data_IF_390164503415
#
_entry.id   IF_390164503415
#
_cell.length_a   1.000
_cell.length_b   1.000
_cell.length_c   1.000
_cell.angle_alpha   90.00
_cell.angle_beta   90.00
_cell.angle_gamma   90.00
#
_symmetry.space_group_name_H-M   'P 1'
#
loop_
_entity.id
_entity.type
_entity.pdbx_description
1 polymer ?
#
# COMPACT_ATOMS: atom_id res chain seq x y z
N UNK A 1 23.67 2.31 -73.84
CA UNK A 1 23.37 1.26 -73.84
C UNK A 1 21.54 1.62 -73.07
N UNK A 2 20.52 1.63 -74.01
CA UNK A 2 19.76 0.18 -74.74
C UNK A 2 19.06 -0.05 -72.84
N UNK A 3 17.63 0.01 -72.98
CA UNK A 3 16.23 -0.01 -73.95
C UNK A 3 15.42 0.54 -73.92
N UNK A 4 14.54 1.31 -74.56
CA UNK A 4 12.64 1.49 -74.66
C UNK A 4 12.66 0.32 -75.02
N UNK A 5 10.72 -0.08 -74.31
CA UNK A 5 9.35 0.09 -74.90
C UNK A 5 8.85 0.19 -73.85
N UNK A 6 7.41 0.46 -73.44
CA UNK A 6 6.33 1.37 -74.53
C UNK A 6 5.33 0.22 -75.09
N UNK A 7 4.08 0.34 -73.98
CA UNK A 7 2.70 0.77 -74.94
C UNK A 7 2.15 -0.96 -75.05
N UNK A 8 0.74 -1.39 -74.71
CA UNK A 8 -0.22 -0.56 -74.26
C UNK A 8 -1.92 -1.38 -74.33
N UNK A 9 -2.68 -0.68 -73.17
CA UNK A 9 -4.01 -1.30 -72.80
C UNK A 9 -4.51 -2.16 -73.92
N UNK A 10 -5.41 -3.05 -73.72
CA UNK A 10 -6.77 -3.46 -74.02
C UNK A 10 -7.69 -4.10 -72.91
N UNK A 11 -9.14 -3.74 -73.46
CA UNK A 11 -10.13 -4.52 -71.85
C UNK A 11 -11.27 -5.35 -72.86
N UNK A 12 -12.10 -5.79 -71.97
CA UNK A 12 -13.32 -6.78 -72.39
C UNK A 12 -13.29 -7.90 -72.82
N UNK A 13 -14.10 -8.92 -73.15
CA UNK A 13 -14.59 -9.56 -72.07
C UNK A 13 -14.91 -10.90 -71.88
N UNK A 14 -15.23 -11.44 -70.65
CA UNK A 14 -16.15 -13.19 -70.38
C UNK A 14 -16.46 -13.94 -70.85
N UNK A 15 -16.23 -14.85 -69.42
CA UNK A 15 -17.20 -16.37 -69.64
C UNK A 15 -16.98 -16.56 -68.25
N UNK A 16 -18.11 -17.00 -67.63
CA UNK A 16 -18.84 -17.56 -66.35
C UNK A 16 -18.82 -18.82 -66.53
N UNK A 17 -18.01 -19.69 -65.28
CA UNK A 17 -18.39 -21.26 -65.42
C UNK A 17 -18.52 -21.36 -63.65
N UNK A 18 -19.77 -21.69 -63.15
CA UNK A 18 -19.77 -21.63 -61.40
C UNK A 18 -20.06 -23.63 -61.51
N UNK A 19 -19.08 -23.98 -60.72
CA UNK A 19 -18.42 -25.55 -60.27
C UNK A 19 -19.73 -25.49 -58.81
N UNK A 20 -20.83 -26.11 -59.20
CA UNK A 20 -22.04 -26.69 -58.34
C UNK A 20 -21.90 -28.06 -58.80
N UNK A 21 -21.62 -29.04 -58.43
CA UNK A 21 -21.88 -30.78 -58.25
C UNK A 21 -21.98 -31.08 -56.69
N UNK A 22 -22.83 -31.74 -56.37
CA UNK A 22 -23.24 -31.93 -55.26
C UNK A 22 -23.62 -33.49 -55.74
N UNK A 23 -22.39 -34.55 -55.08
CA UNK A 23 -22.84 -35.76 -55.35
C UNK A 23 -23.87 -36.39 -54.58
N UNK A 24 -24.89 -36.77 -54.82
CA UNK A 24 -26.25 -37.23 -53.65
C UNK A 24 -25.78 -38.71 -54.68
N UNK A 25 -25.53 -39.37 -52.82
CA UNK A 25 -25.23 -41.18 -53.03
C UNK A 25 -24.63 -41.32 -51.58
N UNK A 26 -25.08 -40.98 -50.48
CA UNK A 26 -24.44 -42.07 -48.77
C UNK A 26 -25.34 -42.05 -47.79
N UNK A 27 -26.33 -43.42 -48.19
CA UNK A 27 -26.91 -43.23 -47.12
C UNK A 27 -25.93 -44.54 -46.46
N UNK A 28 -25.89 -43.69 -45.27
CA UNK A 28 -25.24 -44.42 -43.89
C UNK A 28 -25.70 -43.46 -42.22
N UNK A 29 -26.13 -44.65 -41.47
CA UNK A 29 -27.23 -43.95 -40.31
C UNK A 29 -26.02 -43.08 -39.24
N UNK A 30 -27.05 -42.21 -39.32
CA UNK A 30 -26.57 -40.90 -38.04
C UNK A 30 -26.03 -41.10 -36.34
N UNK A 31 -25.22 -41.60 -36.66
CA UNK A 31 -24.42 -41.30 -35.42
C UNK A 31 -24.44 -40.09 -35.25
N UNK A 32 -24.94 -39.11 -34.15
CA UNK A 32 -24.34 -38.12 -33.75
C UNK A 32 -23.23 -38.18 -32.69
N UNK A 33 -22.30 -37.79 -33.72
CA UNK A 33 -20.79 -37.85 -33.09
C UNK A 33 -20.81 -36.41 -32.26
N UNK A 34 -21.03 -36.19 -30.97
CA UNK A 34 -20.84 -35.00 -29.90
C UNK A 34 -19.41 -34.42 -29.96
N UNK A 35 -19.80 -33.33 -30.42
CA UNK A 35 -18.60 -32.16 -30.20
C UNK A 35 -17.75 -32.18 -29.43
N UNK A 36 -16.34 -31.96 -29.32
CA UNK A 36 -15.22 -31.91 -28.46
C UNK A 36 -15.52 -31.31 -27.25
N UNK A 37 -16.37 -29.71 -27.28
CA UNK A 37 -17.03 -29.21 -26.55
C UNK A 37 -17.92 -29.81 -25.55
N UNK A 38 -18.73 -30.47 -25.79
CA UNK A 38 -19.61 -31.52 -25.09
C UNK A 38 -18.64 -32.29 -24.32
N UNK A 39 -17.82 -32.99 -24.48
CA UNK A 39 -17.50 -33.66 -23.69
C UNK A 39 -16.21 -33.13 -22.50
N UNK A 40 -15.69 -32.29 -22.61
CA UNK A 40 -15.16 -31.15 -21.84
C UNK A 40 -16.24 -30.40 -20.33
N UNK A 41 -17.28 -30.64 -21.27
CA UNK A 41 -18.52 -29.47 -20.45
C UNK A 41 -18.74 -30.88 -19.30
N UNK A 42 -19.24 -31.86 -19.55
CA UNK A 42 -19.46 -32.76 -19.14
C UNK A 42 -18.68 -33.31 -17.82
N UNK A 43 -16.84 -33.16 -18.27
CA UNK A 43 -16.16 -33.84 -17.39
C UNK A 43 -15.72 -32.14 -16.07
N UNK A 44 -15.92 -31.11 -16.69
CA UNK A 44 -16.25 -30.05 -15.81
C UNK A 44 -17.33 -30.01 -14.92
N UNK A 45 -18.51 -30.13 -14.98
CA UNK A 45 -19.38 -30.52 -13.72
C UNK A 45 -19.13 -32.14 -13.43
N UNK A 46 -18.85 -33.07 -13.37
CA UNK A 46 -18.50 -34.37 -12.97
C UNK A 46 -17.56 -33.88 -11.67
N UNK A 47 -16.15 -33.30 -11.83
CA UNK A 47 -15.23 -32.58 -11.44
C UNK A 47 -16.19 -31.87 -9.84
N UNK A 48 -16.68 -30.57 -10.80
CA UNK A 48 -17.70 -29.62 -9.60
C UNK A 48 -18.38 -30.33 -8.76
N UNK A 49 -19.37 -30.94 -8.56
CA UNK A 49 -19.83 -32.10 -7.77
C UNK A 49 -19.16 -33.01 -7.37
N UNK A 50 -18.24 -33.36 -7.33
CA UNK A 50 -17.75 -34.12 -6.52
C UNK A 50 -16.90 -33.18 -5.36
N UNK A 51 -16.69 -32.53 -5.97
CA UNK A 51 -15.65 -31.22 -4.68
C UNK A 51 -16.81 -30.34 -3.92
N UNK A 52 -18.36 -30.56 -4.20
CA UNK A 52 -19.51 -29.83 -3.31
C UNK A 52 -19.86 -30.98 -2.47
N UNK A 53 -19.74 -31.95 -3.04
CA UNK A 53 -19.60 -33.45 -2.11
C UNK A 53 -18.56 -33.78 -0.88
N UNK A 54 -17.49 -33.68 -1.43
CA UNK A 54 -15.82 -33.43 -0.69
C UNK A 54 -15.62 -32.39 0.81
N UNK A 55 -16.33 -31.44 -0.02
CA UNK A 55 -16.44 -30.04 1.19
C UNK A 55 -17.38 -30.37 2.24
N UNK A 56 -18.74 -30.78 1.81
CA UNK A 56 -19.48 -31.28 2.88
C UNK A 56 -19.30 -31.92 3.83
N UNK A 57 -18.31 -33.24 3.12
CA UNK A 57 -18.65 -34.58 4.06
C UNK A 57 -16.88 -33.33 5.33
N UNK A 58 -16.11 -33.19 5.12
CA UNK A 58 -15.40 -32.10 5.63
C UNK A 58 -15.70 -30.90 6.59
N UNK A 59 -17.35 -30.72 6.39
CA UNK A 59 -17.43 -29.87 7.40
C UNK A 59 -18.11 -30.70 8.46
N UNK A 60 -19.21 -31.43 8.26
CA UNK A 60 -19.58 -32.43 8.71
C UNK A 60 -18.52 -32.93 9.94
N UNK A 61 -17.22 -33.10 10.01
CA UNK A 61 -16.25 -34.13 10.28
C UNK A 61 -16.01 -33.10 11.53
N UNK A 62 -15.50 -31.64 10.92
CA UNK A 62 -15.12 -30.45 11.86
C UNK A 62 -15.89 -29.72 13.03
N UNK A 63 -17.22 -30.52 12.70
CA UNK A 63 -18.41 -29.82 13.57
C UNK A 63 -18.32 -30.97 14.68
N UNK A 64 -18.03 -32.27 14.79
CA UNK A 64 -17.97 -33.41 15.66
C UNK A 64 -16.92 -33.25 16.72
N UNK A 65 -15.09 -32.88 16.05
CA UNK A 65 -14.44 -32.86 16.69
C UNK A 65 -14.73 -31.32 17.62
N UNK A 66 -15.01 -30.30 17.03
CA UNK A 66 -14.87 -29.36 17.84
C UNK A 66 -15.92 -29.55 19.31
N UNK A 67 -16.88 -30.59 19.14
CA UNK A 67 -18.04 -30.65 20.50
C UNK A 67 -17.09 -30.85 21.47
N UNK A 68 -16.94 -31.98 21.13
CA UNK A 68 -15.29 -33.23 21.86
C UNK A 68 -14.22 -32.52 22.52
N UNK A 69 -13.76 -31.27 21.74
CA UNK A 69 -12.56 -30.91 22.51
C UNK A 69 -13.09 -29.53 23.93
N UNK A 70 -14.17 -28.67 23.54
CA UNK A 70 -14.74 -27.48 24.15
C UNK A 70 -15.31 -28.33 25.42
N UNK A 71 -15.37 -29.53 25.83
CA UNK A 71 -15.98 -29.62 26.90
C UNK A 71 -14.71 -30.61 27.74
N UNK A 72 -13.71 -30.30 27.51
CA UNK A 72 -12.39 -30.46 28.11
C UNK A 72 -11.59 -29.32 29.12
N UNK A 73 -12.32 -27.58 28.47
CA UNK A 73 -11.28 -27.02 29.69
C UNK A 73 -11.78 -26.03 30.62
N UNK A 74 -12.83 -26.41 31.71
CA UNK A 74 -13.51 -26.16 32.44
C UNK A 74 -12.98 -27.10 33.96
N UNK A 75 -11.87 -26.95 34.08
CA UNK A 75 -11.46 -27.42 35.71
C UNK A 75 -10.79 -27.08 36.48
N UNK A 76 -11.06 -26.55 37.43
CA UNK A 76 -10.13 -25.19 38.58
C UNK A 76 -8.47 -25.86 39.03
N UNK A 77 -8.05 -24.81 39.30
CA UNK A 77 -7.22 -25.36 39.83
C UNK A 77 -6.16 -24.53 40.88
N UNK A 78 -6.70 -24.00 42.51
CA UNK A 78 -6.12 -23.23 43.09
C UNK A 78 -5.10 -23.33 43.84
N UNK A 79 -4.09 -22.33 43.96
CA UNK A 79 -2.97 -22.84 45.05
C UNK A 79 -2.36 -21.43 45.44
N UNK A 80 -1.95 -21.76 46.84
CA UNK A 80 -1.51 -20.70 47.84
C UNK A 80 0.00 -21.54 48.66
N UNK A 81 0.66 -21.01 49.42
CA UNK A 81 1.20 -19.43 49.73
C UNK A 81 2.45 -18.95 49.52
N UNK A 82 3.29 -17.91 49.69
CA UNK A 82 4.44 -17.48 49.74
C UNK A 82 5.10 -17.71 51.17
N UNK A 83 6.12 -17.90 51.78
CA UNK A 83 7.21 -16.35 51.22
C UNK A 83 8.69 -16.26 51.55
N UNK A 84 9.54 -15.23 51.26
CA UNK A 84 10.58 -15.30 51.98
C UNK A 84 11.22 -13.42 51.82
N UNK A 85 12.26 -13.16 52.56
CA UNK A 85 13.00 -11.72 53.21
C UNK A 85 13.84 -11.81 52.50
N UNK A 86 13.99 -10.47 51.80
CA UNK A 86 14.19 -8.77 52.55
C UNK A 86 15.58 -8.54 52.96
N UNK A 87 16.03 -7.80 52.00
CA UNK A 87 17.19 -6.76 53.40
C UNK A 87 17.04 -5.34 52.41
N UNK A 88 18.09 -4.29 53.12
CA UNK A 88 17.64 -3.13 53.18
C UNK A 88 19.49 -2.62 52.61
N UNK A 89 20.08 -1.58 51.65
CA UNK A 89 19.04 0.01 51.76
C UNK A 89 20.45 0.83 51.50
N UNK A 90 20.42 2.09 51.14
CA UNK A 90 20.97 3.48 51.27
C UNK A 90 20.73 4.38 50.16
N UNK A 91 21.11 5.71 50.52
CA UNK A 91 20.91 7.05 50.35
C UNK A 91 22.05 7.51 48.64
N UNK A 92 21.89 8.51 48.04
CA UNK A 92 22.71 9.55 48.24
C UNK A 92 23.25 10.33 46.78
N UNK A 93 23.04 11.24 46.39
CA UNK A 93 23.35 12.08 45.19
C UNK A 93 22.41 13.18 44.88
N UNK A 94 22.10 14.45 45.09
CA UNK A 94 21.46 15.70 44.71
C UNK A 94 22.51 15.80 43.80
N UNK A 95 22.25 16.52 42.44
CA UNK A 95 23.45 17.23 41.36
C UNK A 95 22.35 18.03 41.01
N UNK A 96 22.18 19.30 40.86
CA UNK A 96 21.56 20.25 40.24
C UNK A 96 22.68 20.52 38.86
N UNK A 97 22.03 21.07 37.68
CA UNK A 97 22.40 21.50 36.15
C UNK A 97 21.35 22.10 35.77
N UNK A 98 21.20 23.02 35.87
CA UNK A 98 19.97 23.72 35.10
C UNK A 98 20.12 23.89 33.65
N UNK A 99 20.15 23.30 32.39
CA UNK A 99 19.55 23.65 31.35
C UNK A 99 18.56 24.27 30.83
N UNK A 100 18.48 25.23 29.95
CA UNK A 100 17.22 26.08 29.69
C UNK A 100 16.03 25.73 29.38
N UNK A 101 14.50 25.86 30.13
CA UNK A 101 14.31 25.39 29.96
C UNK A 101 13.58 24.63 27.98
N UNK A 102 13.24 23.98 27.82
CA UNK A 102 12.54 23.93 26.48
C UNK A 102 11.45 23.89 26.57
N UNK A 103 10.70 25.02 26.05
CA UNK A 103 9.56 25.35 26.07
C UNK A 103 8.55 24.15 25.84
N UNK A 104 7.37 23.32 26.90
CA UNK A 104 6.60 22.43 26.90
C UNK A 104 5.53 23.15 25.77
N UNK A 105 5.70 23.11 24.44
CA UNK A 105 4.85 23.33 23.73
C UNK A 105 3.90 22.41 23.45
N UNK A 106 2.53 22.67 24.21
CA UNK A 106 1.58 21.57 24.15
C UNK A 106 1.39 20.36 23.97
N UNK A 107 1.28 19.34 24.80
CA UNK A 107 0.75 17.50 24.75
C UNK A 107 -0.38 18.18 24.38
N UNK A 108 -1.16 18.50 23.34
CA UNK A 108 -1.98 18.50 22.37
C UNK A 108 -2.67 17.48 21.76
N UNK A 109 -4.61 17.34 20.82
CA UNK A 109 -4.40 16.68 20.17
C UNK A 109 -4.04 16.74 18.69
N UNK A 110 -3.90 16.48 17.49
CA UNK A 110 -2.88 16.84 16.84
C UNK A 110 -3.87 16.54 15.63
N UNK A 111 -4.70 17.95 14.61
CA UNK A 111 -5.82 17.84 14.15
C UNK A 111 -5.24 18.27 12.79
N UNK A 112 -4.74 17.58 11.70
CA UNK A 112 -4.55 17.73 10.76
C UNK A 112 -5.12 17.68 9.62
N UNK A 113 -5.28 18.90 8.09
CA UNK A 113 -6.19 18.31 7.27
C UNK A 113 -4.85 18.27 5.62
N UNK A 114 -5.43 17.26 5.26
CA UNK A 114 -4.60 17.85 3.69
C UNK A 114 -4.81 18.81 3.17
N UNK A 115 -3.49 19.31 2.94
CA UNK A 115 -3.12 20.28 1.84
C UNK A 115 -2.28 19.99 0.57
N UNK A 116 -2.60 20.38 -0.18
CA UNK A 116 -2.13 20.23 -1.67
C UNK A 116 -0.23 20.29 -1.69
N UNK A 117 0.21 19.91 -2.56
CA UNK A 117 2.13 20.01 -2.77
C UNK A 117 1.87 21.13 -3.23
N UNK A 118 0.85 21.86 -3.76
CA UNK A 118 1.24 23.34 -3.68
C UNK A 118 1.16 24.53 -2.89
N UNK A 119 1.45 23.98 -1.65
CA UNK A 119 1.22 24.97 -0.77
C UNK A 119 2.72 25.15 -0.42
N UNK A 120 3.34 23.47 -0.50
CA UNK A 120 5.38 23.36 -0.66
C UNK A 120 5.73 24.98 -1.07
N UNK A 121 5.41 25.53 -2.65
CA UNK A 121 5.49 26.38 -2.95
C UNK A 121 5.58 28.13 -2.66
N UNK A 122 5.03 28.50 -0.92
CA UNK A 122 4.57 29.58 -0.28
C UNK A 122 3.67 30.26 -0.73
N UNK A 123 4.00 32.06 -0.56
CA UNK A 123 3.73 32.88 -1.16
C UNK A 123 2.01 33.03 -0.61
N UNK A 124 0.80 33.83 -1.00
CA UNK A 124 -0.25 33.78 -0.40
C UNK A 124 -1.30 32.51 -0.23
N UNK A 125 -0.76 31.61 -1.12
CA UNK A 125 -1.95 30.69 -1.15
C UNK A 125 -1.61 29.99 0.45
N UNK A 126 -0.42 29.44 0.61
CA UNK A 126 0.07 29.02 1.79
C UNK A 126 -0.30 29.72 3.34
N UNK A 127 -0.55 31.10 2.84
CA UNK A 127 -0.52 32.36 3.76
C UNK A 127 -2.21 31.95 4.45
N UNK A 128 -3.31 31.79 3.05
CA UNK A 128 -4.78 31.57 3.27
C UNK A 128 -4.81 30.53 4.11
N UNK A 129 -4.07 29.81 3.26
CA UNK A 129 -4.37 28.13 4.32
C UNK A 129 -3.89 28.38 5.52
N UNK A 130 -2.74 28.69 5.92
CA UNK A 130 -2.49 28.51 7.75
C UNK A 130 -3.65 29.51 8.12
N UNK A 131 -4.18 30.34 7.76
CA UNK A 131 -5.11 31.62 8.37
C UNK A 131 -6.31 30.51 8.60
N UNK A 132 -6.81 29.79 7.57
CA UNK A 132 -8.19 28.62 7.37
C UNK A 132 -8.17 27.19 7.99
N UNK A 133 -6.34 27.12 8.32
CA UNK A 133 -6.59 25.73 9.49
C UNK A 133 -7.21 26.52 10.95
N UNK A 134 -6.12 27.64 11.08
CA UNK A 134 -6.18 28.15 12.48
C UNK A 134 -7.92 28.92 12.57
N UNK A 135 -8.37 28.98 11.63
CA UNK A 135 -10.00 29.47 12.16
C UNK A 135 -10.72 28.27 12.28
N UNK A 136 -10.59 26.69 11.40
CA UNK A 136 -11.11 25.61 12.03
C UNK A 136 -10.46 25.11 13.48
N UNK A 137 -9.95 25.61 14.08
CA UNK A 137 -9.13 24.89 15.22
C UNK A 137 -8.10 23.66 14.65
N UNK A 138 -7.56 23.48 13.74
CA UNK A 138 -6.58 23.02 13.42
C UNK A 138 -5.50 23.01 13.67
N UNK A 139 -4.21 22.34 13.80
CA UNK A 139 -3.04 22.61 14.28
C UNK A 139 -1.65 21.92 13.11
N UNK A 140 -2.22 21.15 12.37
CA UNK A 140 -1.27 20.92 11.50
C UNK A 140 -1.88 20.54 10.33
N UNK A 141 -0.84 20.03 9.14
CA UNK A 141 -1.21 19.73 8.05
C UNK A 141 -0.48 18.82 7.68
N UNK A 142 -1.33 17.85 6.56
CA UNK A 142 -0.60 16.73 5.73
C UNK A 142 -0.39 17.11 4.19
N UNK A 143 1.15 16.97 3.87
CA UNK A 143 1.25 17.12 2.81
C UNK A 143 2.11 15.97 1.88
N UNK A 144 1.69 15.53 0.80
CA UNK A 144 2.42 14.32 0.01
C UNK A 144 4.10 15.00 -0.35
N UNK A 145 5.46 14.70 0.32
CA UNK A 145 6.73 14.77 0.03
C UNK A 145 7.13 13.80 -1.08
N UNK A 146 6.28 12.43 -1.15
CA UNK A 146 6.43 11.49 -1.80
C UNK A 146 4.98 11.05 -2.33
N UNK A 147 4.32 11.19 -3.66
CA UNK A 147 2.98 11.33 -4.02
C UNK A 147 2.79 9.20 -4.40
N UNK A 148 1.62 8.99 -4.17
CA UNK A 148 1.51 7.40 -5.11
C UNK A 148 1.73 7.34 -6.64
N UNK A 149 2.32 8.50 -7.20
CA UNK A 149 3.06 8.24 -8.89
C UNK A 149 4.18 7.70 -8.67
N UNK A 150 4.95 8.12 -7.43
CA UNK A 150 6.43 8.36 -7.42
C UNK A 150 7.31 9.87 -7.45
N UNK A 151 6.15 10.83 -7.26
CA UNK A 151 7.07 12.16 -7.64
C UNK A 151 6.99 12.50 -6.02
N UNK A 152 9.14 13.02 -6.26
CA UNK A 152 9.07 13.67 -5.16
C UNK A 152 8.90 15.48 -5.34
N UNK A 153 8.18 15.89 -4.11
CA UNK A 153 7.71 17.59 -3.99
C UNK A 153 9.13 18.38 -3.05
N UNK A 154 10.04 17.75 -2.79
CA UNK A 154 11.04 17.91 -2.63
C UNK A 154 12.66 18.38 -3.33
N UNK A 155 13.48 18.90 -3.53
CA UNK A 155 14.84 18.75 -4.03
C UNK A 155 15.89 17.81 -3.66
N UNK A 156 15.27 16.57 -4.08
CA UNK A 156 16.11 15.04 -3.73
C UNK A 156 17.53 15.31 -4.15
N UNK A 157 18.24 14.60 -3.28
CA UNK A 157 19.91 14.16 -4.16
C UNK A 157 20.22 12.72 -4.13
N UNK A 158 19.03 11.81 -4.24
CA UNK A 158 18.98 10.25 -4.93
C UNK A 158 19.29 10.33 -5.88
N UNK A 159 20.29 9.74 -6.47
CA UNK A 159 21.04 9.37 -7.45
C UNK A 159 20.56 8.94 -8.28
N UNK A 160 19.44 7.98 -8.09
CA UNK A 160 18.32 7.53 -9.15
C UNK A 160 17.08 8.40 -9.87
N UNK A 161 16.99 9.81 -9.31
CA UNK A 161 15.93 11.08 -9.02
C UNK A 161 16.33 11.85 -9.45
N UNK A 162 17.71 12.52 -8.57
CA UNK A 162 18.18 14.28 -8.47
C UNK A 162 18.16 14.81 -10.27
N UNK A 163 18.37 13.92 -10.75
CA UNK A 163 18.99 14.21 -12.51
C UNK A 163 17.40 14.55 -13.42
N UNK A 164 16.25 13.41 -12.87
CA UNK A 164 15.29 13.64 -13.27
C UNK A 164 13.51 14.87 -13.24
N UNK A 165 14.88 16.03 -13.36
CA UNK A 165 13.93 17.00 -12.31
C UNK A 165 13.10 17.58 -12.47
N UNK A 166 11.85 17.27 -11.79
CA UNK A 166 11.21 18.36 -11.61
C UNK A 166 11.26 19.91 -11.15
N UNK A 167 10.96 21.01 -11.79
CA UNK A 167 11.69 22.32 -11.99
C UNK A 167 10.69 22.82 -10.93
N UNK A 168 9.59 22.86 -9.97
CA UNK A 168 8.72 22.98 -9.30
C UNK A 168 9.22 24.15 -8.04
N UNK A 169 8.33 25.52 -7.83
CA UNK A 169 8.63 26.39 -7.00
C UNK A 169 8.15 25.47 -5.66
N UNK A 170 7.44 24.59 -5.53
CA UNK A 170 7.30 23.71 -4.61
C UNK A 170 8.35 22.55 -4.16
N UNK A 171 8.98 22.23 -5.22
CA UNK A 171 9.81 21.37 -4.30
C UNK A 171 11.41 22.17 -4.10
N UNK A 172 11.70 23.73 -4.63
CA UNK A 172 12.42 24.97 -4.36
C UNK A 172 12.41 25.13 -2.75
N UNK A 173 10.90 25.54 -2.72
CA UNK A 173 10.52 25.81 -2.20
C UNK A 173 10.19 25.36 -0.39
N UNK A 174 10.13 23.81 -0.70
CA UNK A 174 9.80 22.91 0.63
C UNK A 174 9.86 22.81 1.85
N UNK A 175 11.60 23.33 2.32
CA UNK A 175 12.56 23.73 3.66
C UNK A 175 11.35 25.06 4.21
N UNK A 176 11.43 26.00 3.13
CA UNK A 176 11.33 27.22 3.60
C UNK A 176 9.71 27.18 4.30
N UNK A 177 8.80 26.39 3.29
CA UNK A 177 7.37 26.45 3.49
C UNK A 177 7.06 25.66 4.72
N UNK A 178 7.92 24.62 5.11
CA UNK A 178 7.98 23.96 6.27
C UNK A 178 8.26 24.44 7.74
N UNK A 179 9.21 25.45 7.46
CA UNK A 179 9.60 26.34 8.56
C UNK A 179 8.41 27.45 8.66
N UNK A 180 7.91 28.04 7.78
CA UNK A 180 6.56 28.99 7.74
C UNK A 180 4.96 28.92 8.27
N UNK A 181 5.20 27.04 8.47
CA UNK A 181 4.04 26.34 9.29
C UNK A 181 4.69 26.55 10.36
N UNK A 182 5.75 25.84 10.52
CA UNK A 182 5.99 25.97 12.32
C UNK A 182 5.83 26.74 12.74
N UNK A 183 6.55 28.19 12.40
CA UNK A 183 6.80 29.53 12.80
C UNK A 183 5.27 30.04 13.42
N UNK A 184 3.87 29.39 12.07
CA UNK A 184 2.96 29.89 12.37
C UNK A 184 2.11 29.13 13.51
N UNK A 185 3.03 27.79 14.31
CA UNK A 185 2.27 27.45 15.09
C UNK A 185 1.54 25.49 14.34
N UNK A 186 1.58 25.53 12.71
CA UNK A 186 1.06 24.35 12.19
C UNK A 186 2.00 23.76 12.13
N UNK A 187 2.06 22.25 12.87
CA UNK A 187 2.80 20.94 12.55
C UNK A 187 2.75 20.35 11.05
N UNK A 188 4.27 19.85 10.34
CA UNK A 188 4.05 19.73 8.67
C UNK A 188 4.04 18.15 9.32
N UNK A 189 2.97 16.91 8.75
CA UNK A 189 3.15 15.93 8.80
C UNK A 189 3.47 15.59 6.95
N UNK A 190 4.63 14.56 7.00
CA UNK A 190 5.12 14.89 5.89
C UNK A 190 4.65 13.18 5.45
N UNK A 191 3.62 13.62 4.40
CA UNK A 191 3.28 11.79 3.87
C UNK A 191 3.89 11.19 2.90
N UNK A 192 4.79 9.71 2.94
CA UNK A 192 5.48 9.23 1.63
C UNK A 192 4.55 8.36 1.56
N UNK A 193 4.35 8.02 0.28
CA UNK A 193 3.94 6.65 -0.58
C UNK A 193 4.74 5.45 -0.92
N UNK A 194 4.81 4.56 0.05
CA UNK A 194 5.84 3.42 -0.22
C UNK A 194 5.74 2.80 -1.27
N UNK A 195 5.23 1.20 -1.08
CA UNK A 195 5.36 0.58 -2.37
C UNK A 195 4.85 0.80 -3.58
N UNK A 196 3.67 1.89 -3.37
CA UNK A 196 2.86 2.28 -5.00
C UNK A 196 3.79 3.75 -4.99
N UNK A 197 4.34 3.22 -6.21
CA UNK A 197 5.58 3.94 -6.90
C UNK A 197 5.08 3.48 -8.57
N UNK A 198 4.85 4.60 -9.33
CA UNK A 198 4.73 3.75 -10.69
C UNK A 198 5.69 4.74 -11.75
N UNK A 199 6.66 5.25 -10.96
CA UNK A 199 7.77 6.04 -11.32
C UNK A 199 9.39 4.90 -11.44
N UNK A 200 9.61 4.75 -9.67
CA UNK A 200 10.94 4.19 -9.41
C UNK A 200 11.13 3.02 -9.88
N UNK A 201 10.14 1.96 -10.82
CA UNK A 201 10.29 0.84 -11.45
C UNK A 201 10.66 1.05 -13.05
N UNK A 202 10.49 2.16 -12.95
CA UNK A 202 10.73 2.19 -14.72
C UNK A 202 12.16 2.94 -14.69
N UNK A 203 12.88 3.50 -13.46
CA UNK A 203 14.14 4.25 -13.28
C UNK A 203 14.79 2.90 -13.41
N UNK A 204 14.58 1.99 -12.05
CA UNK A 204 15.51 0.75 -11.82
C UNK A 204 14.61 0.04 -11.69
N UNK A 205 14.74 -0.95 -12.78
CA UNK A 205 14.23 -2.38 -12.58
C UNK A 205 14.38 -3.42 -11.64
N UNK A 206 15.08 -3.27 -10.86
CA UNK A 206 15.46 -3.83 -9.49
C UNK A 206 14.78 -3.90 -8.67
N UNK A 207 13.96 -2.65 -8.55
CA UNK A 207 13.10 -2.08 -7.76
C UNK A 207 11.67 -2.90 -8.13
N UNK A 208 11.20 -3.54 -8.99
CA UNK A 208 9.56 -3.30 -9.39
C UNK A 208 9.45 -5.10 -9.09
N UNK A 209 8.12 -5.16 -9.03
CA UNK A 209 7.39 -6.31 -9.18
C UNK A 209 7.88 -6.52 -10.31
N UNK A 210 7.38 -8.15 -10.75
CA UNK A 210 7.60 -8.67 -12.31
C UNK A 210 6.69 -9.41 -12.64
N UNK A 211 6.28 -9.97 -13.80
CA UNK A 211 5.28 -10.59 -14.17
C UNK A 211 6.36 -12.28 -14.60
N UNK A 212 5.29 -13.42 -14.05
CA UNK A 212 5.82 -14.65 -14.27
C UNK A 212 7.91 -14.79 -14.38
N UNK A 213 8.29 -14.24 -12.86
CA UNK A 213 9.89 -14.65 -13.28
C UNK A 213 10.22 -14.05 -14.08
N UNK A 214 10.11 -13.44 -15.04
CA UNK A 214 10.76 -12.92 -16.09
C UNK A 214 11.19 -11.28 -15.35
N UNK A 215 11.88 -10.41 -16.50
CA UNK A 215 12.76 -9.48 -15.88
C UNK A 215 11.66 -8.33 -16.70
N UNK A 216 10.22 -8.67 -16.91
CA UNK A 216 9.21 -7.66 -17.45
C UNK A 216 8.38 -7.25 -15.89
N UNK A 217 8.46 -5.95 -15.84
CA UNK A 217 7.55 -5.21 -14.83
C UNK A 217 6.11 -5.43 -14.91
N UNK A 218 5.80 -5.64 -13.61
CA UNK A 218 3.95 -6.30 -13.72
C UNK A 218 3.70 -4.72 -13.68
N UNK A 219 2.27 -4.65 -14.12
CA UNK A 219 1.20 -4.02 -13.64
C UNK A 219 0.58 -4.53 -12.89
N UNK A 220 -0.32 -3.26 -12.26
CA UNK A 220 -1.45 -3.26 -11.31
C UNK A 220 -3.34 -3.29 -12.47
N UNK A 221 -3.32 -3.31 -13.31
CA UNK A 221 -4.30 -3.26 -14.65
C UNK A 221 -3.42 -3.81 -15.48
N UNK A 222 -4.53 -3.33 -16.87
CA UNK A 222 -3.43 -3.73 -18.26
C UNK A 222 -2.80 -2.31 -18.94
N UNK A 223 -1.57 -2.28 -19.42
CA UNK A 223 -1.38 -1.38 -20.06
C UNK A 223 -2.14 0.00 -20.22
N UNK A 224 -3.15 -0.97 -21.82
CA UNK A 224 -3.99 0.07 -22.04
C UNK A 224 -5.27 0.35 -21.37
N UNK A 225 -5.24 0.42 -20.05
CA UNK A 225 -6.54 0.28 -19.00
C UNK A 225 -5.65 1.71 -18.31
N UNK A 226 -4.35 1.93 -18.38
CA UNK A 226 -3.21 2.63 -17.59
C UNK A 226 -3.04 1.88 -16.55
N UNK A 227 -2.53 0.87 -16.28
CA UNK A 227 -1.88 -0.53 -15.66
C UNK A 227 -0.72 0.92 -14.90
N UNK A 228 -0.68 0.49 -13.54
CA UNK A 228 1.02 0.93 -12.74
C UNK A 228 1.53 -0.04 -12.51
N UNK A 229 3.33 -0.28 -12.66
CA UNK A 229 4.01 -0.65 -11.70
C UNK A 229 3.69 -0.17 -10.28
N UNK A 230 4.24 -1.35 -9.49
CA UNK A 230 4.62 -0.93 -8.00
C UNK A 230 6.15 -1.29 -7.97
N UNK A 231 6.44 -0.76 -6.94
CA UNK A 231 7.54 -1.37 -6.01
C UNK A 231 7.41 -2.65 -5.16
N UNK A 232 8.43 -3.84 -5.73
CA UNK A 232 8.62 -4.70 -4.73
C UNK A 232 8.90 -4.65 -3.29
N UNK A 233 7.89 -5.09 -2.36
CA UNK A 233 8.37 -5.13 -0.64
C UNK A 233 9.79 -5.84 -0.55
N UNK A 234 9.73 -6.66 -0.79
CA UNK A 234 10.93 -8.02 -0.98
C UNK A 234 12.26 -7.73 -1.20
N UNK A 235 12.44 -6.91 -2.77
CA UNK A 235 13.64 -5.90 -3.32
C UNK A 235 14.10 -4.95 -2.25
N UNK A 236 15.42 -5.33 -1.86
CA UNK A 236 16.36 -4.69 -1.37
C UNK A 236 16.41 -3.02 -1.57
N UNK A 237 16.97 -3.21 -3.45
CA UNK A 237 16.77 -1.44 -3.99
C UNK A 237 15.62 -0.50 -3.97
N UNK A 238 14.39 -1.57 -3.83
CA UNK A 238 13.03 -0.85 -3.55
C UNK A 238 12.94 -0.04 -2.24
N UNK A 239 13.69 -0.89 -0.80
CA UNK A 239 13.20 -0.47 0.47
C UNK A 239 14.74 0.41 0.59
N UNK A 240 15.92 0.56 0.26
CA UNK A 240 16.84 1.33 0.58
C UNK A 240 16.33 2.63 -0.40
N UNK A 241 15.62 3.00 -1.74
CA UNK A 241 15.56 3.82 -2.36
C UNK A 241 14.30 4.43 -1.38
N UNK A 242 13.37 3.74 -0.33
CA UNK A 242 12.55 4.38 -0.13
C UNK A 242 12.75 5.10 1.61
N UNK A 243 14.08 4.21 2.31
CA UNK A 243 14.51 4.56 3.38
C UNK A 243 15.29 5.87 3.31
N UNK A 244 16.10 5.68 1.81
CA UNK A 244 16.96 7.78 1.31
C UNK A 244 15.90 8.35 1.49
N UNK A 245 14.77 8.03 1.38
CA UNK A 245 13.34 9.08 0.67
C UNK A 245 13.15 10.04 2.00
N UNK A 246 13.08 8.76 3.01
CA UNK A 246 12.34 9.11 4.67
C UNK A 246 13.80 9.90 5.45
N UNK A 247 14.88 9.52 4.81
CA UNK A 247 15.91 10.46 5.39
C UNK A 247 15.77 11.83 4.70
N UNK A 248 15.80 11.87 3.64
CA UNK A 248 15.58 13.35 3.20
C UNK A 248 14.79 14.08 3.79
N UNK A 249 13.17 13.92 3.73
CA UNK A 249 12.28 14.29 4.13
C UNK A 249 12.44 14.37 5.45
N UNK A 250 12.93 13.66 6.39
CA UNK A 250 13.22 14.00 7.82
C UNK A 250 13.90 15.20 8.30
N UNK A 251 15.18 14.95 7.20
CA UNK A 251 16.44 16.05 7.03
C UNK A 251 15.37 17.48 6.65
N UNK A 252 14.61 17.68 5.60
CA UNK A 252 14.41 18.79 5.94
C UNK A 252 13.14 19.72 6.78
N UNK A 253 13.37 18.86 8.26
CA UNK A 253 12.94 19.40 9.45
C UNK A 253 11.37 19.24 9.61
N UNK A 254 10.77 17.96 9.15
CA UNK A 254 9.22 17.69 9.44
C UNK A 254 8.99 17.41 10.62
N UNK A 255 7.65 17.79 11.11
CA UNK A 255 7.05 17.00 12.41
C UNK A 255 6.89 15.60 12.90
N UNK A 256 6.52 15.11 11.45
CA UNK A 256 6.29 13.93 11.59
C UNK A 256 6.29 13.00 10.41
N UNK A 257 6.46 12.11 9.67
CA UNK A 257 6.20 10.75 8.64
C UNK A 257 5.06 10.47 8.95
N UNK A 258 4.63 10.40 7.76
CA UNK A 258 2.74 9.35 7.46
C UNK A 258 3.56 8.44 6.54
N UNK A 259 4.01 7.22 6.86
CA UNK A 259 4.21 6.28 5.90
C UNK A 259 2.95 5.71 5.18
N UNK A 260 2.69 5.84 4.02
CA UNK A 260 1.02 5.23 3.22
C UNK A 260 1.65 3.92 2.55
N UNK A 261 0.66 3.54 2.06
CA UNK A 261 0.67 2.14 0.84
C UNK A 261 1.81 1.60 0.97
N UNK A 262 2.25 1.07 2.69
CA UNK A 262 2.78 -0.16 3.70
C UNK A 262 2.85 -1.55 3.04
N UNK A 263 2.39 -1.95 1.61
CA UNK A 263 1.52 -3.07 1.29
C UNK A 263 1.75 -3.44 -0.02
N UNK A 264 1.58 -4.39 -0.20
CA UNK A 264 1.70 -5.48 -1.44
C UNK A 264 0.48 -4.79 -2.03
N UNK A 265 0.40 -5.07 -3.90
CA UNK A 265 -0.61 -4.49 -5.06
C UNK A 265 -1.88 -5.27 -4.18
N UNK A 266 -2.66 -4.49 -4.79
CA UNK A 266 -3.84 -4.46 -4.08
C UNK A 266 -4.47 -6.07 -5.31
N UNK A 267 -4.10 -6.70 -5.48
CA UNK A 267 -4.38 -7.50 -6.66
C UNK A 267 -3.92 -9.30 -6.41
N UNK A 268 -4.75 -10.24 -5.93
CA UNK A 268 -4.47 -11.93 -6.07
C UNK A 268 -4.07 -12.35 -7.21
N UNK A 269 -2.63 -11.80 -7.78
CA UNK A 269 -2.51 -11.84 -9.45
C UNK A 269 -1.22 -12.74 -9.09
N UNK A 270 -2.20 -14.06 -9.71
CA UNK A 270 -1.08 -15.32 -10.39
C UNK A 270 0.36 -14.84 -11.58
N UNK A 271 0.01 -14.37 -11.67
CA UNK A 271 1.09 -13.43 -12.58
C UNK A 271 2.25 -12.94 -12.13
N UNK A 272 2.05 -12.23 -11.00
CA UNK A 272 2.70 -11.27 -10.38
C UNK A 272 3.61 -11.89 -9.75
N UNK A 273 4.86 -11.50 -9.61
CA UNK A 273 5.83 -12.02 -8.88
C UNK A 273 6.84 -11.07 -8.32
N UNK A 274 7.37 -11.57 -6.92
CA UNK A 274 7.58 -10.75 -5.76
C UNK A 274 8.99 -11.37 -5.76
N UNK A 275 10.30 -11.02 -6.24
CA UNK A 275 12.11 -11.73 -6.28
C UNK A 275 11.76 -11.21 -5.14
N UNK A 276 12.70 -12.08 -4.59
CA UNK A 276 13.05 -12.54 -3.02
C UNK A 276 11.29 -12.99 -2.24
N UNK A 277 10.45 -13.16 -2.77
CA UNK A 277 9.85 -13.53 -1.56
C UNK A 277 9.60 -15.21 -1.49
N UNK A 278 9.52 -15.53 0.01
CA UNK A 278 9.90 -16.58 0.79
C UNK A 278 11.12 -16.62 1.78
N UNK A 279 11.96 -14.99 1.22
CA UNK A 279 12.90 -15.09 2.51
C UNK A 279 12.52 -15.14 3.73
N UNK A 280 11.06 -14.52 4.02
CA UNK A 280 10.51 -13.83 5.54
C UNK A 280 8.70 -13.80 4.85
N UNK A 281 7.99 -14.04 5.75
CA UNK A 281 6.55 -13.77 5.48
C UNK A 281 6.11 -12.05 4.72
N UNK A 282 5.16 -12.01 3.98
CA UNK A 282 4.68 -11.05 3.62
C UNK A 282 4.53 -9.93 4.28
N UNK A 283 3.72 -10.43 5.43
CA UNK A 283 4.17 -9.38 6.65
C UNK A 283 5.34 -8.89 7.18
N UNK A 284 5.94 -9.74 8.15
CA UNK A 284 7.11 -9.23 8.13
C UNK A 284 8.03 -8.72 7.36
N UNK A 285 8.49 -8.59 6.07
CA UNK A 285 9.13 -7.75 5.41
C UNK A 285 8.22 -6.26 4.98
N UNK A 286 7.04 -5.91 5.66
CA UNK A 286 6.32 -5.05 5.62
C UNK A 286 6.63 -4.09 6.75
N UNK A 287 6.46 -5.49 8.48
CA UNK A 287 6.67 -4.97 9.43
C UNK A 287 8.35 -4.57 9.33
N UNK A 288 9.00 -5.29 8.84
CA UNK A 288 10.34 -4.76 8.86
C UNK A 288 11.02 -3.34 8.21
N UNK A 289 10.18 -3.55 7.33
CA UNK A 289 10.47 -1.97 6.19
C UNK A 289 9.91 -0.61 7.64
N UNK A 290 8.94 -0.74 8.07
CA UNK A 290 8.10 0.09 8.98
C UNK A 290 9.69 0.48 10.52
N UNK A 291 9.79 -0.84 10.65
CA UNK A 291 11.07 -0.68 11.60
C UNK A 291 12.20 0.31 11.43
N UNK A 292 12.41 0.34 9.94
CA UNK A 292 13.96 0.03 9.04
C UNK A 292 13.58 1.85 9.52
N UNK A 293 12.55 2.31 8.95
CA UNK A 293 11.99 3.67 8.81
C UNK A 293 12.66 4.35 9.97
N UNK A 294 11.40 3.57 11.07
CA UNK A 294 11.53 4.37 12.84
C UNK A 294 12.57 4.46 12.89
N UNK A 295 13.90 3.49 12.86
CA UNK A 295 14.88 3.91 13.38
C UNK A 295 15.58 4.73 12.76
N UNK A 296 15.76 5.34 11.35
CA UNK A 296 15.74 6.16 11.00
C UNK A 296 15.70 7.78 11.07
N UNK A 297 14.43 7.82 11.61
CA UNK A 297 13.83 8.49 11.89
C UNK A 297 14.20 9.39 13.07
N UNK A 298 15.14 8.52 14.08
CA UNK A 298 15.57 8.51 15.61
C UNK A 298 15.21 10.41 15.75
N UNK A 299 14.15 10.52 16.17
CA UNK A 299 13.96 11.91 16.99
C UNK A 299 12.78 12.49 16.42
N UNK A 300 12.18 12.10 15.08
CA UNK A 300 11.15 12.20 14.24
C UNK A 300 9.75 10.90 14.74
N UNK A 301 8.80 11.64 14.98
CA UNK A 301 7.59 10.52 14.99
C UNK A 301 7.20 9.79 13.51
N UNK A 302 7.74 8.64 13.53
CA UNK A 302 6.80 7.53 11.95
C UNK A 302 5.30 7.07 12.27
N UNK A 303 4.07 7.41 11.93
CA UNK A 303 2.94 6.79 11.44
C UNK A 303 2.77 6.28 10.51
N UNK A 304 2.12 5.04 10.37
CA UNK A 304 1.63 4.36 9.76
C UNK A 304 0.47 3.81 8.95
N UNK A 305 -0.07 4.13 7.71
CA UNK A 305 -1.08 4.44 7.53
C UNK A 305 -1.26 2.92 6.93
N UNK A 306 -2.59 2.23 7.34
CA UNK A 306 -3.10 1.26 7.50
C UNK A 306 -4.91 1.28 6.90
N UNK A 307 -5.43 0.01 6.19
CA UNK A 307 -6.83 -0.04 5.79
C UNK A 307 -7.73 -0.48 7.03
N UNK A 308 -8.22 -0.09 6.89
CA UNK A 308 -9.69 -0.24 7.95
C UNK A 308 -9.85 -1.87 8.27
N UNK A 309 -9.90 -2.58 7.22
CA UNK A 309 -10.07 -3.90 7.13
C UNK A 309 -9.05 -5.03 7.62
N UNK A 310 -7.66 -4.20 7.43
CA UNK A 310 -6.77 -5.12 7.87
C UNK A 310 -6.36 -4.78 9.22
N UNK A 311 -6.59 -2.99 10.02
CA UNK A 311 -6.77 -2.71 11.24
C UNK A 311 -7.47 -3.93 12.04
N UNK A 312 -9.26 -3.91 11.53
CA UNK A 312 -9.93 -4.91 11.97
C UNK A 312 -9.33 -6.43 12.31
N UNK A 313 -9.02 -7.17 11.39
CA UNK A 313 -8.85 -8.99 11.15
C UNK A 313 -8.21 -9.38 10.55
N UNK A 314 -7.15 -7.99 9.93
CA UNK A 314 -6.05 -8.96 8.62
C UNK A 314 -6.19 -8.71 7.50
N UNK A 315 -5.62 -8.63 6.82
CA UNK A 315 -5.79 -8.78 5.29
C UNK A 315 -4.84 -9.91 4.91
N UNK A 316 -5.38 -10.97 4.29
CA UNK A 316 -4.53 -11.86 3.78
C UNK A 316 -4.04 -11.74 2.28
N UNK A 317 -4.67 -10.34 1.68
CA UNK A 317 -4.05 -10.43 0.30
C UNK A 317 -3.43 -8.89 0.46
N UNK A 318 -3.33 -8.04 0.92
CA UNK A 318 -2.27 -7.03 0.85
C UNK A 318 -1.08 -6.53 2.02
N UNK A 319 -1.49 -7.28 3.28
CA UNK A 319 -0.36 -7.44 4.18
C UNK A 319 -0.39 -8.96 4.85
N UNK A 320 -0.69 -9.99 4.46
CA UNK A 320 -0.74 -10.86 4.65
C UNK A 320 -1.15 -10.89 6.68
N UNK A 321 -2.03 -10.07 6.88
CA UNK A 321 -1.72 -9.94 8.26
C UNK A 321 -2.37 -8.47 8.36
N UNK A 322 -1.48 -7.99 9.39
CA UNK A 322 -1.92 -6.43 9.91
C UNK A 322 -0.48 -5.59 10.45
N UNK A 323 0.07 -4.38 10.33
CA UNK A 323 0.75 -3.60 10.48
C UNK A 323 1.12 -3.64 11.96
N UNK A 324 0.02 -4.00 12.88
CA UNK A 324 -0.15 -3.74 14.76
C UNK A 324 1.54 -4.18 15.23
N UNK A 325 2.20 -4.97 14.65
CA UNK A 325 3.20 -5.39 14.88
C UNK A 325 4.90 -4.56 15.04
N UNK A 326 4.69 -3.64 14.14
CA UNK A 326 5.76 -2.76 13.81
C UNK A 326 5.74 -1.61 14.45
N UNK A 327 6.74 -0.72 14.75
CA UNK A 327 7.11 -0.37 16.15
C UNK A 327 6.94 1.31 15.75
N UNK A 328 6.13 1.90 14.68
CA UNK A 328 5.29 2.80 14.24
C UNK A 328 4.78 3.54 15.56
N UNK A 329 5.23 4.90 15.72
CA UNK A 329 4.32 6.07 16.66
C UNK A 329 2.87 5.55 16.83
N UNK A 330 2.26 5.47 15.98
CA UNK A 330 0.67 5.09 16.17
C UNK A 330 0.72 5.00 14.88
N UNK A 331 -1.04 4.37 14.36
CA UNK A 331 -1.38 3.64 13.06
C UNK A 331 -2.60 4.68 12.47
N UNK A 332 -2.57 5.47 11.42
CA UNK A 332 -3.42 6.34 10.77
C UNK A 332 -4.32 4.99 9.81
N UNK A 333 -5.17 5.00 10.43
CA UNK A 333 -6.30 3.64 10.12
C UNK A 333 -7.47 4.57 9.20
N UNK A 334 -7.76 4.01 8.06
CA UNK A 334 -8.87 4.28 7.16
C UNK A 334 -10.17 3.55 7.42
N UNK A 335 -11.25 4.71 8.03
CA UNK A 335 -12.12 4.06 8.39
C UNK A 335 -13.24 3.80 7.41
N UNK A 336 -12.82 4.64 6.07
CA UNK A 336 -13.74 5.02 4.97
C UNK A 336 -14.36 3.79 4.30
N UNK A 337 -14.19 2.77 4.31
CA UNK A 337 -14.49 1.37 3.85
C UNK A 337 -15.19 0.19 4.96
N UNK A 338 -14.90 0.69 6.16
CA UNK A 338 -15.74 -0.06 7.17
C UNK A 338 -17.13 0.15 6.81
N UNK A 339 -17.91 -0.64 7.53
CA UNK A 339 -19.63 -0.65 7.57
C UNK A 339 -19.70 0.12 8.78
N UNK A 340 -20.87 0.98 9.10
CA UNK A 340 -20.96 1.51 10.31
C UNK A 340 -21.29 1.14 11.35
N UNK A 341 -22.18 -0.50 11.60
CA UNK A 341 -22.37 -1.20 12.54
C UNK A 341 -20.43 -2.33 12.98
N UNK A 342 -19.17 -1.71 12.48
CA UNK A 342 -18.34 -2.51 11.99
C UNK A 342 -17.51 -2.25 13.86
N UNK A 343 -17.60 -3.07 14.61
CA UNK A 343 -17.19 -3.55 16.06
C UNK A 343 -15.31 -3.20 16.05
N UNK A 344 -15.11 -1.80 15.99
CA UNK A 344 -13.88 -1.15 16.21
C UNK A 344 -12.82 -1.80 17.64
N UNK A 345 -12.55 -3.16 17.42
CA UNK A 345 -11.62 -3.59 18.21
C UNK A 345 -10.10 -3.72 18.01
N UNK A 346 -10.07 -2.68 18.09
CA UNK A 346 -7.91 -2.15 17.87
C UNK A 346 -6.87 -2.78 19.27
N UNK A 347 -5.83 -3.29 18.98
CA UNK A 347 -5.25 -3.54 20.10
C UNK A 347 -4.55 -2.22 21.07
N UNK A 348 -5.43 -2.75 22.49
CA UNK A 348 -5.07 -1.29 23.45
C UNK A 348 -3.94 -0.79 23.73
N UNK A 349 -2.75 -1.55 23.21
CA UNK A 349 -1.46 -1.10 23.29
C UNK A 349 -0.82 -0.46 21.87
N UNK A 350 -1.93 -0.38 21.58
CA UNK A 350 -1.22 0.62 20.07
C UNK A 350 -2.36 1.95 20.00
N UNK A 351 -1.70 3.10 19.41
CA UNK A 351 -2.42 4.66 19.36
C UNK A 351 -2.69 4.50 17.86
N UNK A 352 -4.34 5.00 18.13
CA UNK A 352 -4.56 4.51 16.70
C UNK A 352 -5.57 6.00 16.30
N UNK A 353 -4.98 6.40 15.56
CA UNK A 353 -5.85 7.60 14.41
C UNK A 353 -6.65 7.34 13.74
N UNK A 354 -8.08 8.38 13.54
CA UNK A 354 -9.14 8.11 12.45
C UNK A 354 -8.98 8.90 11.50
N UNK A 355 -8.99 8.60 10.76
CA UNK A 355 -8.75 9.37 9.41
C UNK A 355 -9.85 9.35 8.92
N UNK A 356 -10.87 10.84 8.61
CA UNK A 356 -11.95 11.13 8.34
C UNK A 356 -11.71 11.78 7.23
N UNK A 357 -12.75 11.12 6.14
CA UNK A 357 -12.60 11.57 4.47
C UNK A 357 -13.81 12.67 5.05
N UNK A 358 -13.55 13.83 4.68
CA UNK A 358 -14.82 14.71 3.95
C UNK A 358 -15.69 14.18 2.89
N UNK A 359 -16.66 14.81 2.79
CA UNK A 359 -17.68 14.34 1.31
C UNK A 359 -17.16 15.34 0.47
N UNK A 360 -15.97 16.14 0.73
CA UNK A 360 -15.26 16.90 -1.06
C UNK A 360 -14.35 15.92 -0.68
N UNK A 361 -13.53 15.03 -2.12
CA UNK A 361 -13.06 14.80 -2.35
C UNK A 361 -11.70 14.86 -2.09
N UNK A 362 -10.91 16.57 -1.58
CA UNK A 362 -10.33 17.08 -1.66
C UNK A 362 -9.66 17.54 -0.11
N UNK A 363 -10.82 17.02 0.56
CA UNK A 363 -10.50 17.86 2.06
C UNK A 363 -10.46 16.71 3.62
N UNK A 364 -9.54 15.52 2.94
CA UNK A 364 -9.27 14.35 4.13
C UNK A 364 -8.69 14.98 5.23
N UNK A 365 -9.43 14.81 6.21
CA UNK A 365 -8.35 15.31 7.98
C UNK A 365 -8.42 13.85 8.21
N UNK A 366 -7.34 14.50 8.77
CA UNK A 366 -6.83 13.46 10.17
C UNK A 366 -7.19 13.96 11.61
N UNK A 367 -7.74 13.50 12.50
CA UNK A 367 -7.88 13.16 13.75
C UNK A 367 -6.66 12.52 14.29
N UNK A 368 -5.52 12.93 14.56
CA UNK A 368 -4.23 12.70 15.68
C UNK A 368 -5.09 12.58 16.83
N UNK A 369 -5.54 11.72 17.28
CA UNK A 369 -6.09 11.70 18.81
C UNK A 369 -4.49 10.74 19.91
N UNK A 370 -4.58 11.48 20.41
CA UNK A 370 -3.21 11.32 21.58
C UNK A 370 -2.68 9.84 22.15
#
# INVERSE_FOLDING_TARGET
MAKRSKYDKYFSPGTHRSITEFSKNAAGGSKRRKSYSERRRNRTVGIVLACILGAAAVFTAAFFVTDTLLGISDSEVKTTVAPGKSDKGNKGGSNDTTAPAANPQSSGELKARVGNVSLLAGGSGLDSYIASLKSAGQNAVVIDFKDASGYLSYPSSIAAVKDKTPSSKAQANAAQSIKKLQQSGIKVVARIYCFKDSQMPRVDRTTAVHYNKTQTIWLDNEASKGGKPWLNPYSEAARNYLLEVVKEVKNLGVDVILLDGVQFPDLNSKIATFDGEGSVSRNAVLINFVNSCVSACSGTPVICAMKGEAAAGGSSEIYNGSLWSANAYAFAVDLSSLKADFKRSFPASKKVIEIKASASNADSTYILTK
#
